data_IF_303401044198
#
_entry.id   IF_303401044198
#
_cell.length_a   1.000
_cell.length_b   1.000
_cell.length_c   1.000
_cell.angle_alpha   90.00
_cell.angle_beta   90.00
_cell.angle_gamma   90.00
#
_symmetry.space_group_name_H-M   'P 1'
#
loop_
_entity.id
_entity.type
_entity.pdbx_description
1 polymer ?
#
# COMPACT_ATOMS: atom_id res chain seq x y z
N UNK A 1 -30.78 -12.32 -6.74
CA UNK A 1 -29.25 -13.06 -6.61
C UNK A 1 -28.32 -11.84 -6.23
N UNK A 2 -28.49 -12.17 -4.97
CA UNK A 2 -27.54 -11.19 -3.73
C UNK A 2 -25.71 -11.40 -4.56
N UNK A 3 -25.05 -10.50 -5.36
CA UNK A 3 -23.76 -10.75 -5.22
C UNK A 3 -23.64 -8.87 -4.25
N UNK A 4 -23.68 -9.21 -3.15
CA UNK A 4 -22.87 -8.60 -2.10
C UNK A 4 -21.17 -8.60 -2.61
N UNK A 5 -20.44 -7.37 -3.27
CA UNK A 5 -19.13 -7.46 -3.24
C UNK A 5 -18.85 -5.92 -3.72
N UNK A 6 -18.88 -4.95 -2.93
CA UNK A 6 -17.72 -3.63 -2.99
C UNK A 6 -18.23 -2.90 -1.65
N UNK A 7 -17.52 -3.33 -1.02
CA UNK A 7 -17.37 -2.42 -0.15
C UNK A 7 -17.07 -1.08 0.00
N UNK A 8 -17.95 -0.29 1.01
CA UNK A 8 -17.81 1.30 1.18
C UNK A 8 -15.81 1.24 1.22
N UNK A 9 -15.56 2.21 0.60
CA UNK A 9 -14.30 2.82 0.86
C UNK A 9 -13.97 3.84 0.91
N UNK A 10 -15.20 5.13 1.34
CA UNK A 10 -15.07 6.21 1.37
C UNK A 10 -15.19 6.34 2.92
N UNK A 11 -13.84 6.80 4.45
CA UNK A 11 -13.93 8.16 4.52
C UNK A 11 -12.49 9.12 4.53
N UNK A 12 -12.19 10.05 3.59
CA UNK A 12 -11.93 11.08 4.70
C UNK A 12 -10.82 10.97 5.09
N UNK A 13 -9.21 11.43 4.92
CA UNK A 13 -7.81 12.55 5.02
C UNK A 13 -6.97 12.06 4.55
N UNK A 14 -6.43 12.95 3.82
CA UNK A 14 -5.24 13.08 3.90
C UNK A 14 -4.47 13.63 4.92
N UNK A 15 -3.20 13.33 5.69
CA UNK A 15 -1.78 12.89 4.05
C UNK A 15 -1.25 11.52 5.07
N UNK A 16 -1.02 10.27 5.06
CA UNK A 16 -0.28 9.20 5.12
C UNK A 16 -0.40 7.96 4.00
N UNK A 17 0.49 7.73 3.81
CA UNK A 17 0.12 6.71 2.63
C UNK A 17 -0.55 5.34 3.30
N UNK A 18 -1.73 5.29 3.23
CA UNK A 18 -1.83 3.92 3.73
C UNK A 18 -1.55 2.53 3.30
N UNK A 19 -1.09 1.76 4.43
CA UNK A 19 -0.69 1.00 3.92
C UNK A 19 -1.35 -0.34 3.16
N UNK A 20 -2.53 0.23 3.05
CA UNK A 20 -3.75 -0.84 2.53
C UNK A 20 -3.78 -0.54 0.61
N UNK A 21 -3.29 0.72 0.82
CA UNK A 21 -3.88 1.61 -0.05
C UNK A 21 -2.21 1.36 -1.25
N UNK A 22 -1.13 0.99 -0.56
CA UNK A 22 0.00 1.00 -1.43
C UNK A 22 -0.02 -0.66 -1.62
N UNK A 23 -0.29 -1.10 -0.58
CA UNK A 23 -0.26 -2.71 -0.90
C UNK A 23 -0.86 -3.37 -2.46
N UNK A 24 -2.43 -2.18 -2.68
CA UNK A 24 -3.56 -2.46 -3.60
C UNK A 24 -2.62 -2.08 -5.17
N UNK A 25 -2.13 -0.76 -4.76
CA UNK A 25 -1.08 -0.10 -5.87
C UNK A 25 0.05 -1.47 -6.66
N UNK A 26 0.72 -1.66 -5.44
CA UNK A 26 1.45 -2.93 -5.50
C UNK A 26 0.87 -3.95 -6.62
N UNK A 27 -0.45 -4.80 -5.97
CA UNK A 27 -1.25 -6.09 -6.44
C UNK A 27 -1.55 -5.51 -8.34
N UNK A 28 -1.97 -4.06 -8.41
CA UNK A 28 -1.86 -3.62 -9.70
C UNK A 28 -1.08 -3.41 -10.82
N UNK A 29 -0.04 -3.17 -10.11
CA UNK A 29 1.41 -3.64 -11.28
C UNK A 29 1.85 -4.75 -10.77
N UNK A 30 1.28 -5.90 -10.74
CA UNK A 30 1.45 -7.13 -10.59
C UNK A 30 2.87 -7.70 -9.39
N UNK A 31 2.81 -6.69 -8.94
CA UNK A 31 3.54 -7.12 -7.50
C UNK A 31 3.21 -7.50 -6.47
N UNK A 32 2.46 -8.88 -6.57
CA UNK A 32 1.27 -9.25 -5.57
C UNK A 32 2.54 -10.24 -4.06
N UNK A 33 3.61 -10.06 -4.19
CA UNK A 33 4.68 -10.48 -3.34
C UNK A 33 5.14 -9.60 -2.47
N UNK A 34 4.97 -8.18 -3.48
CA UNK A 34 5.64 -7.20 -2.37
C UNK A 34 4.65 -6.39 -1.61
N UNK A 35 3.02 -6.53 -2.25
CA UNK A 35 2.51 -6.20 -1.57
C UNK A 35 2.05 -7.27 -0.35
N UNK A 36 2.52 -8.50 -0.42
CA UNK A 36 1.88 -9.73 0.63
C UNK A 36 2.82 -8.74 1.64
N UNK A 37 4.26 -9.01 1.26
CA UNK A 37 5.29 -8.53 1.66
C UNK A 37 4.97 -7.44 2.91
N UNK A 38 4.55 -6.23 1.80
CA UNK A 38 4.25 -5.28 2.87
C UNK A 38 3.06 -5.23 3.47
N UNK A 39 2.32 -5.92 3.85
CA UNK A 39 1.05 -6.40 4.45
C UNK A 39 1.43 -7.14 5.61
N UNK A 40 2.47 -7.86 5.36
CA UNK A 40 3.05 -8.58 7.10
C UNK A 40 3.69 -7.77 7.77
N UNK A 41 4.53 -6.84 7.18
CA UNK A 41 4.97 -5.86 7.72
C UNK A 41 4.20 -4.72 9.29
N UNK A 42 5.12 -4.37 10.49
CA UNK A 42 4.69 -3.66 11.07
C UNK A 42 4.03 -2.22 10.78
N UNK A 43 2.81 -1.62 10.67
CA UNK A 43 2.46 -0.75 10.78
C UNK A 43 3.23 0.54 10.63
N UNK A 44 4.15 0.74 11.78
CA UNK A 44 5.42 1.60 12.40
C UNK A 44 6.56 1.40 11.43
N UNK A 45 6.69 0.55 10.47
CA UNK A 45 8.40 0.65 9.97
C UNK A 45 7.96 -0.02 8.64
N UNK A 46 6.90 -0.36 7.54
CA UNK A 46 6.70 -0.83 6.89
C UNK A 46 6.90 0.06 5.72
N UNK A 47 6.95 1.37 5.67
CA UNK A 47 6.68 2.50 4.99
C UNK A 47 8.69 2.52 4.74
N UNK A 48 9.39 2.75 5.81
CA UNK A 48 10.80 3.07 5.62
C UNK A 48 11.34 1.73 5.47
N UNK A 49 10.74 0.46 5.07
CA UNK A 49 11.41 -0.80 4.96
C UNK A 49 10.65 -0.71 3.44
N UNK A 50 9.82 -0.63 2.98
CA UNK A 50 9.44 -0.31 1.08
C UNK A 50 10.08 0.49 0.53
N UNK A 51 10.58 1.92 1.22
CA UNK A 51 11.07 2.97 1.00
C UNK A 51 13.13 1.85 0.57
N UNK A 52 13.17 1.70 1.71
CA UNK A 52 14.85 0.73 1.62
C UNK A 52 15.37 -0.10 0.91
N UNK A 53 14.49 -1.06 0.60
CA UNK A 53 14.18 -2.49 -0.22
C UNK A 53 13.81 -1.74 -1.67
N UNK A 54 13.05 -0.78 -1.54
CA UNK A 54 12.29 -0.42 -3.35
C UNK A 54 11.89 1.28 -3.07
N UNK A 55 13.76 1.86 -3.54
CA UNK A 55 13.23 3.20 -3.56
C UNK A 55 12.11 4.08 -4.70
N UNK A 56 12.95 3.00 -5.83
CA UNK A 56 11.95 3.62 -7.30
C UNK A 56 10.33 3.22 -7.05
N UNK A 57 9.82 1.82 -6.08
CA UNK A 57 8.38 1.61 -6.40
C UNK A 57 8.17 2.26 -4.84
N UNK A 58 8.94 2.58 -3.84
CA UNK A 58 8.42 3.86 -3.30
C UNK A 58 8.11 4.99 -3.56
N UNK A 59 8.68 5.69 -4.84
CA UNK A 59 8.66 7.10 -5.47
C UNK A 59 7.14 6.57 -5.96
N UNK A 60 7.22 5.80 -7.16
CA UNK A 60 5.56 5.09 -7.84
C UNK A 60 4.63 5.39 -6.61
N UNK A 61 4.51 4.89 -5.82
CA UNK A 61 3.37 4.48 -4.16
C UNK A 61 3.38 6.00 -3.90
N UNK A 62 4.01 7.06 -3.95
CA UNK A 62 4.09 8.31 -3.39
C UNK A 62 5.00 8.64 -2.33
N UNK A 63 5.38 7.69 -1.72
CA UNK A 63 6.60 7.57 -0.47
C UNK A 63 7.40 8.47 -0.91
N UNK A 64 7.68 9.14 0.24
CA UNK A 64 8.82 10.40 0.00
C UNK A 64 9.36 9.81 1.28
N UNK A 65 11.15 9.73 0.77
CA UNK A 65 11.95 9.53 2.03
C UNK A 65 12.17 10.74 2.78
N UNK A 66 11.28 11.32 3.48
CA UNK A 66 11.99 12.48 4.44
C UNK A 66 13.08 12.75 5.52
#
# INVERSE_FOLDING_TARGET
MIIAMLETVEPAAAPSPDKAAVAERLRMMELDQIALWVERLPDAKWERMLIDAWPALAKKCGLKRN
#
